data_IF_846691657506
#
_entry.id   IF_846691657506
#
_cell.length_a   1.000
_cell.length_b   1.000
_cell.length_c   1.000
_cell.angle_alpha   90.00
_cell.angle_beta   90.00
_cell.angle_gamma   90.00
#
_symmetry.space_group_name_H-M   'P 1'
#
loop_
_entity.id
_entity.type
_entity.pdbx_description
1 polymer ?
#
# COMPACT_ATOMS: atom_id res chain seq x y z
N UNK A 1 18.89 -1.97 -6.33
CA UNK A 1 19.74 -1.31 -4.82
C UNK A 1 18.83 -0.43 -5.48
N UNK A 2 18.01 0.11 -6.32
CA UNK A 2 17.84 1.46 -6.89
C UNK A 2 16.62 2.25 -6.14
N UNK A 3 16.21 1.50 -5.43
CA UNK A 3 14.69 1.93 -4.28
C UNK A 3 15.36 2.83 -3.26
N UNK A 4 16.24 2.63 -2.40
CA UNK A 4 16.55 3.44 -1.45
C UNK A 4 17.32 4.73 -1.68
N UNK A 5 17.80 5.20 -3.60
CA UNK A 5 18.01 6.22 -3.67
C UNK A 5 16.87 6.71 -3.86
N UNK A 6 15.13 6.77 -4.25
CA UNK A 6 14.31 7.42 -4.53
C UNK A 6 13.79 7.58 -3.24
N UNK A 7 14.21 7.49 -2.07
CA UNK A 7 14.01 7.84 -0.76
C UNK A 7 14.80 8.89 0.01
N UNK A 8 15.99 8.73 -0.11
CA UNK A 8 17.38 9.06 0.64
C UNK A 8 17.93 9.39 -0.72
N UNK A 9 18.50 10.43 -0.74
CA UNK A 9 19.74 11.42 -1.12
C UNK A 9 20.87 11.61 -0.72
N UNK A 10 21.21 11.09 0.28
CA UNK A 10 22.67 10.71 1.28
C UNK A 10 22.31 12.36 2.45
N UNK A 11 21.56 12.80 2.23
CA UNK A 11 21.31 14.34 3.84
C UNK A 11 19.99 14.32 4.26
N UNK A 12 18.81 13.99 2.97
CA UNK A 12 17.27 14.03 2.94
C UNK A 12 16.68 12.75 2.88
N UNK A 13 15.65 12.50 3.36
CA UNK A 13 14.33 11.49 3.07
C UNK A 13 14.11 11.92 2.40
N UNK A 14 13.12 11.97 1.12
CA UNK A 14 12.57 12.17 0.06
C UNK A 14 10.95 11.28 0.03
N UNK A 15 9.82 12.63 0.55
CA UNK A 15 8.76 12.10 0.28
C UNK A 15 7.94 11.98 -1.19
N UNK A 16 7.21 11.27 -0.98
CA UNK A 16 6.29 11.01 -2.58
C UNK A 16 5.83 12.16 -2.76
N UNK A 17 5.41 13.08 -2.45
CA UNK A 17 4.91 14.71 -2.60
C UNK A 17 6.34 15.21 -2.82
N UNK A 18 7.15 15.16 -2.97
CA UNK A 18 8.65 15.76 -3.33
C UNK A 18 9.02 16.57 -2.06
N UNK A 19 8.72 16.66 -0.83
CA UNK A 19 9.01 17.18 0.37
C UNK A 19 10.65 16.59 0.49
N UNK A 20 11.18 17.23 1.11
CA UNK A 20 12.50 16.66 1.19
C UNK A 20 12.93 17.27 2.77
N UNK A 21 12.99 16.14 3.66
CA UNK A 21 12.84 16.10 5.18
C UNK A 21 14.62 15.93 5.67
N UNK A 22 15.36 17.11 5.82
CA UNK A 22 16.77 17.34 6.47
C UNK A 22 17.02 15.92 7.55
N UNK A 23 17.64 14.83 7.62
CA UNK A 23 17.92 13.59 8.41
C UNK A 23 17.94 14.40 10.00
N UNK A 24 19.06 15.39 10.24
CA UNK A 24 19.77 16.53 11.08
C UNK A 24 18.28 17.13 12.04
N UNK A 25 16.85 17.08 11.01
CA UNK A 25 15.66 17.78 12.06
C UNK A 25 14.67 16.62 12.67
N UNK A 26 14.97 15.37 12.46
CA UNK A 26 14.13 13.96 12.71
C UNK A 26 14.71 14.12 13.95
N UNK A 27 13.90 13.92 14.98
CA UNK A 27 14.05 13.74 16.29
C UNK A 27 14.05 11.93 16.67
N UNK A 28 12.61 11.56 16.01
CA UNK A 28 12.36 10.30 16.06
C UNK A 28 11.37 9.76 15.14
N UNK A 29 11.77 8.56 14.92
CA UNK A 29 10.63 7.94 14.06
C UNK A 29 9.51 6.93 14.86
N UNK A 30 8.55 7.27 14.94
CA UNK A 30 7.67 6.14 15.20
C UNK A 30 6.63 5.22 14.37
N UNK A 31 7.00 3.83 14.44
CA UNK A 31 6.22 2.52 13.43
C UNK A 31 4.77 2.87 13.86
N UNK A 32 3.85 3.21 12.90
CA UNK A 32 2.31 2.43 13.59
C UNK A 32 2.43 1.56 12.22
N UNK A 33 1.13 0.73 12.40
CA UNK A 33 0.79 -0.41 11.63
C UNK A 33 -0.85 0.17 11.52
N UNK A 34 -1.09 0.20 10.19
CA UNK A 34 -2.40 0.09 9.16
C UNK A 34 -3.03 -0.65 8.91
N UNK A 35 -3.85 -1.25 8.59
CA UNK A 35 -4.77 -2.03 7.97
C UNK A 35 -5.09 -1.94 6.75
N UNK A 36 -4.73 -3.18 5.52
CA UNK A 36 -5.13 -3.12 4.38
C UNK A 36 -5.48 -4.15 3.72
N UNK A 37 -6.41 -3.96 2.62
CA UNK A 37 -7.08 -5.32 2.14
C UNK A 37 -6.35 -5.69 0.65
N UNK A 38 -6.02 -6.74 0.71
CA UNK A 38 -5.61 -7.01 -0.88
C UNK A 38 -6.44 -7.68 -1.32
N UNK A 39 -6.96 -7.56 -2.63
CA UNK A 39 -7.33 -8.17 -3.71
C UNK A 39 -6.93 -8.46 -4.62
N UNK A 40 -7.52 -9.92 -4.92
CA UNK A 40 -7.09 -10.66 -6.48
C UNK A 40 -7.54 -9.56 -7.16
N UNK A 41 -7.06 -9.38 -8.58
CA UNK A 41 -7.40 -9.09 -9.68
C UNK A 41 -7.47 -10.17 -10.91
N UNK A 42 -8.69 -10.12 -11.66
CA UNK A 42 -9.25 -11.21 -12.01
C UNK A 42 -8.99 -10.56 -13.92
N UNK A 43 -8.68 -11.64 -14.81
CA UNK A 43 -8.89 -11.65 -15.89
C UNK A 43 -10.64 -11.64 -16.46
N UNK A 44 -11.10 -10.81 -17.16
CA UNK A 44 -12.80 -11.52 -17.63
C UNK A 44 -12.28 -11.97 -18.96
N UNK A 45 -12.68 -13.24 -19.29
CA UNK A 45 -12.78 -13.98 -21.00
C UNK A 45 -13.95 -14.08 -21.07
N UNK A 46 -15.40 -13.67 -21.64
CA UNK A 46 -16.65 -13.94 -21.69
C UNK A 46 -17.34 -13.53 -20.27
N UNK A 47 -17.88 -14.91 -20.01
CA UNK A 47 -18.82 -14.87 -18.65
C UNK A 47 -17.85 -15.34 -17.35
N UNK A 48 -16.44 -15.67 -17.98
CA UNK A 48 -15.68 -16.32 -17.25
C UNK A 48 -14.42 -15.62 -16.68
N UNK A 49 -13.97 -15.85 -15.20
CA UNK A 49 -12.95 -14.97 -14.64
C UNK A 49 -11.55 -16.26 -14.64
N UNK A 50 -10.51 -15.56 -14.93
CA UNK A 50 -9.16 -16.29 -14.99
C UNK A 50 -8.54 -15.44 -13.81
N UNK A 51 -7.48 -16.23 -12.69
CA UNK A 51 -6.81 -15.61 -11.88
C UNK A 51 -5.70 -15.03 -12.46
N UNK A 52 -5.50 -13.76 -11.84
CA UNK A 52 -4.09 -13.09 -12.37
C UNK A 52 -2.82 -13.12 -11.23
N UNK A 53 -1.78 -12.66 -11.20
CA UNK A 53 -1.00 -12.59 -10.31
C UNK A 53 -1.00 -11.30 -9.93
N UNK A 54 -1.69 -10.28 -10.58
CA UNK A 54 -1.90 -8.62 -9.88
C UNK A 54 -2.72 -8.60 -8.89
N UNK A 55 -2.48 -7.75 -8.00
CA UNK A 55 -3.09 -7.34 -7.05
C UNK A 55 -3.47 -5.86 -6.77
N UNK A 56 -4.36 -5.71 -6.07
CA UNK A 56 -4.74 -4.22 -5.49
C UNK A 56 -5.18 -4.15 -4.25
N UNK A 57 -4.52 -3.12 -3.89
CA UNK A 57 -4.58 -2.75 -2.26
C UNK A 57 -5.57 -1.57 -1.75
N UNK A 58 -6.29 -1.73 -0.81
CA UNK A 58 -6.77 -0.38 -0.19
C UNK A 58 -6.86 -0.42 1.37
N UNK A 59 -7.21 0.71 1.72
CA UNK A 59 -7.32 0.98 3.48
C UNK A 59 -8.60 0.29 3.63
N UNK A 60 -8.19 -0.50 4.97
CA UNK A 60 -9.46 -1.28 5.35
C UNK A 60 -10.12 -0.67 5.98
N UNK A 61 -11.98 -0.21 5.91
CA UNK A 61 -12.57 0.92 6.29
C UNK A 61 -13.39 0.22 7.40
N UNK A 62 -12.85 -1.04 8.28
CA UNK A 62 -13.49 -1.15 9.22
C UNK A 62 -13.57 -0.63 10.81
N UNK A 63 -14.62 -0.44 11.22
CA UNK A 63 -14.69 0.54 12.81
C UNK A 63 -14.41 -0.31 13.47
N UNK A 64 -14.08 -1.75 13.60
CA UNK A 64 -13.78 -2.39 14.36
C UNK A 64 -12.14 -2.62 14.27
N UNK A 65 -11.38 -2.25 15.45
CA UNK A 65 -9.67 -2.32 15.21
C UNK A 65 -9.32 -4.09 14.78
N UNK A 66 -8.45 -4.08 14.63
CA UNK A 66 -7.74 -5.52 14.16
C UNK A 66 -6.64 -5.76 14.67
N UNK A 67 -6.37 -7.23 15.30
CA UNK A 67 -5.73 -7.26 16.25
C UNK A 67 -3.89 -7.52 15.44
N UNK A 68 -3.05 -7.43 16.66
CA UNK A 68 -1.55 -7.66 15.67
C UNK A 68 -1.97 -8.58 14.89
N UNK A 69 -2.25 -10.06 15.28
CA UNK A 69 -2.08 -10.95 14.89
C UNK A 69 -2.43 -11.06 13.70
N UNK A 70 -3.99 -10.87 13.50
CA UNK A 70 -4.59 -11.02 12.49
C UNK A 70 -3.78 -9.75 11.12
N UNK A 71 -3.52 -8.90 11.41
CA UNK A 71 -2.50 -7.93 10.36
C UNK A 71 -1.43 -9.25 10.12
N UNK A 72 -0.55 -9.48 11.11
CA UNK A 72 0.78 -9.95 10.84
C UNK A 72 1.03 -11.27 10.31
N UNK A 73 -0.29 -12.14 10.25
CA UNK A 73 0.01 -13.31 9.90
C UNK A 73 -0.91 -13.39 8.73
N UNK A 74 -1.83 -12.09 8.24
CA UNK A 74 -2.67 -11.62 6.76
C UNK A 74 -3.78 -13.07 6.73
N UNK A 75 -4.52 -12.26 7.42
CA UNK A 75 -5.87 -13.39 7.47
C UNK A 75 -6.55 -13.01 6.29
N UNK A 76 -6.93 -14.45 5.76
CA UNK A 76 -8.21 -14.11 4.41
C UNK A 76 -9.24 -14.39 4.81
N UNK A 77 -10.08 -13.45 4.22
CA UNK A 77 -11.40 -13.67 4.23
C UNK A 77 -12.54 -13.62 3.02
N UNK A 78 -13.37 -14.02 3.25
CA UNK A 78 -14.63 -13.97 2.31
C UNK A 78 -15.09 -12.50 1.68
N UNK A 79 -14.97 -12.00 0.46
CA UNK A 79 -15.50 -11.16 0.32
C UNK A 79 -16.48 -11.21 -0.69
N UNK A 80 -17.75 -10.37 -1.14
CA UNK A 80 -18.06 -10.04 -2.71
C UNK A 80 -17.67 -9.54 -3.69
N UNK A 81 -17.16 -8.43 -3.27
CA UNK A 81 -16.48 -7.87 -4.10
C UNK A 81 -15.18 -8.51 -4.72
N UNK A 82 -15.28 -8.27 -6.65
CA UNK A 82 -14.71 -9.16 -7.27
C UNK A 82 -13.72 -8.00 -7.81
N UNK A 83 -12.32 -7.79 -8.25
CA UNK A 83 -11.98 -6.86 -9.01
C UNK A 83 -11.24 -7.83 -9.89
N UNK A 84 -11.53 -6.82 -11.16
CA UNK A 84 -10.89 -7.74 -12.68
C UNK A 84 -10.97 -6.61 -14.31
N UNK A 85 -10.72 -6.89 -14.79
CA UNK A 85 -10.38 -6.26 -15.96
C UNK A 85 -11.15 -6.92 -17.11
N UNK A 86 -11.39 -6.49 -18.21
CA UNK A 86 -12.04 -7.40 -19.56
C UNK A 86 -10.39 -7.56 -20.64
N UNK A 87 -10.72 -8.51 -21.16
CA UNK A 87 -9.44 -9.04 -22.49
C UNK A 87 -9.64 -7.30 -23.39
N UNK A 88 -8.32 -6.90 -23.45
CA UNK A 88 -8.04 -5.34 -24.58
C UNK A 88 -8.56 -4.53 -23.35
N UNK A 89 -9.12 -4.75 -22.40
CA UNK A 89 -9.31 -3.14 -21.10
C UNK A 89 -8.18 -3.30 -20.80
N UNK A 90 -8.00 -1.49 -20.69
CA UNK A 90 -6.47 -1.18 -19.79
C UNK A 90 -6.90 -0.84 -18.51
N UNK A 91 -8.48 -1.01 -18.11
CA UNK A 91 -8.67 -0.46 -16.88
C UNK A 91 -9.40 -2.16 -15.82
N UNK A 92 -8.66 -1.56 -14.57
CA UNK A 92 -9.81 -2.41 -13.55
C UNK A 92 -11.04 -2.02 -13.17
N UNK A 93 -11.88 -2.47 -13.11
CA UNK A 93 -12.79 -2.36 -12.49
C UNK A 93 -13.56 -3.21 -11.30
N UNK A 94 -14.61 -2.89 -10.24
CA UNK A 94 -15.01 -3.66 -9.21
C UNK A 94 -16.41 -3.60 -9.26
N UNK A 95 -16.72 -4.82 -8.93
CA UNK A 95 -18.05 -5.51 -8.78
C UNK A 95 -18.63 -6.06 -8.36
N UNK A 96 -20.03 -6.42 -7.43
CA UNK A 96 -20.68 -7.42 -6.27
C UNK A 96 -20.61 -8.73 -7.08
N UNK A 97 -20.18 -9.60 -6.53
CA UNK A 97 -20.70 -11.29 -7.45
C UNK A 97 -21.24 -12.08 -6.24
N UNK A 98 -22.44 -11.98 -6.27
CA UNK A 98 -23.64 -12.63 -5.60
C UNK A 98 -23.30 -13.99 -5.31
N UNK A 99 -23.22 -14.51 -6.62
CA UNK A 99 -23.16 -15.90 -7.17
C UNK A 99 -21.99 -16.21 -5.95
N UNK A 100 -20.73 -16.11 -6.64
CA UNK A 100 -19.39 -16.93 -5.74
C UNK A 100 -18.69 -15.86 -5.09
N UNK A 101 -18.25 -16.24 -3.71
CA UNK A 101 -17.47 -15.84 -2.52
C UNK A 101 -16.09 -15.75 -3.38
N UNK A 102 -15.47 -14.35 -2.94
CA UNK A 102 -14.29 -14.22 -3.38
C UNK A 102 -13.59 -14.20 -2.35
N UNK A 103 -12.02 -13.72 -2.07
CA UNK A 103 -11.09 -13.88 -0.90
C UNK A 103 -10.07 -12.70 -1.24
N UNK A 104 -10.26 -11.91 -0.11
CA UNK A 104 -9.67 -11.12 0.22
C UNK A 104 -8.70 -11.57 1.15
N UNK A 105 -7.40 -10.67 1.57
CA UNK A 105 -6.19 -10.53 2.61
C UNK A 105 -6.35 -9.47 2.93
N UNK A 106 -6.44 -9.51 4.66
CA UNK A 106 -6.19 -8.37 5.74
C UNK A 106 -4.70 -8.58 5.83
N UNK A 107 -3.99 -7.95 5.99
CA UNK A 107 -2.69 -7.29 6.09
C UNK A 107 -2.22 -5.94 6.73
N UNK A 108 -1.65 -5.97 7.57
CA UNK A 108 -0.81 -4.74 7.94
C UNK A 108 0.04 -4.07 7.72
N UNK A 109 0.27 -2.82 6.65
CA UNK A 109 1.46 -2.04 6.43
C UNK A 109 1.92 -1.17 7.53
N UNK A 110 3.08 -0.74 7.37
CA UNK A 110 4.14 -0.15 8.27
C UNK A 110 3.66 1.14 7.51
N UNK A 111 3.35 2.22 8.40
CA UNK A 111 3.10 3.54 8.13
C UNK A 111 4.42 4.27 9.21
N UNK A 112 4.93 5.23 8.88
CA UNK A 112 6.17 6.01 9.73
C UNK A 112 5.22 6.97 9.90
N UNK A 113 5.86 7.50 11.20
CA UNK A 113 5.50 9.32 11.86
C UNK A 113 7.00 9.67 12.01
N UNK A 114 7.54 10.63 11.30
CA UNK A 114 8.80 11.59 11.35
C UNK A 114 8.31 12.92 12.04
N UNK A 115 8.45 12.72 13.66
CA UNK A 115 8.89 14.01 14.58
C UNK A 115 10.04 14.24 14.29
N UNK A 116 10.02 15.71 14.12
CA UNK A 116 10.93 16.58 13.60
C UNK A 116 11.26 16.89 15.10
N UNK A 117 12.53 17.70 15.06
CA UNK A 117 13.05 18.94 16.34
C UNK A 117 11.82 20.02 16.66
N UNK A 118 11.74 20.52 15.84
CA UNK A 118 10.38 21.23 16.22
C UNK A 118 8.68 20.80 16.33
N UNK A 119 8.87 19.72 16.61
CA UNK A 119 7.51 19.07 16.92
C UNK A 119 6.80 18.82 16.12
N UNK A 120 7.43 18.97 14.50
CA UNK A 120 5.87 19.01 13.09
C UNK A 120 6.35 17.06 13.21
N UNK A 121 5.10 16.74 12.56
CA UNK A 121 4.99 15.18 12.53
C UNK A 121 4.58 14.76 10.71
N UNK A 122 5.20 14.41 10.17
CA UNK A 122 5.55 14.02 9.15
C UNK A 122 4.90 12.29 8.77
N UNK A 123 3.99 12.30 8.01
CA UNK A 123 3.46 10.91 7.90
C UNK A 123 3.84 10.86 6.92
N UNK A 124 4.38 9.25 6.65
CA UNK A 124 4.86 8.41 5.62
C UNK A 124 3.80 7.04 5.59
N UNK A 125 3.65 6.58 4.55
CA UNK A 125 2.95 5.15 4.33
C UNK A 125 3.61 4.54 2.97
N UNK A 126 3.28 3.64 2.35
CA UNK A 126 3.99 3.23 1.08
C UNK A 126 3.01 3.67 -0.17
N UNK A 127 3.53 3.99 -1.23
CA UNK A 127 2.98 4.75 -2.27
C UNK A 127 2.55 3.53 -3.58
N UNK A 128 1.52 3.73 -4.24
CA UNK A 128 0.57 2.93 -5.10
C UNK A 128 -0.32 2.20 -4.66
N UNK A 129 -0.88 1.30 -5.26
CA UNK A 129 -2.27 0.61 -5.05
C UNK A 129 -1.99 -0.81 -5.77
N UNK A 130 -0.84 -0.85 -6.36
CA UNK A 130 -1.30 -2.61 -7.78
C UNK A 130 0.38 -3.01 -7.61
N UNK A 131 0.03 -4.07 -7.26
CA UNK A 131 1.46 -5.44 -6.91
C UNK A 131 1.53 -6.07 -8.26
N UNK A 132 2.47 -6.36 -8.93
CA UNK A 132 2.54 -7.01 -10.06
C UNK A 132 1.92 -6.51 -11.22
N UNK A 133 1.61 -5.22 -10.96
CA UNK A 133 1.20 -4.75 -12.30
C UNK A 133 1.12 -5.00 -13.84
N UNK A 134 0.24 -5.31 -14.14
CA UNK A 134 0.30 -5.95 -16.02
C UNK A 134 0.25 -4.74 -16.70
N UNK A 135 1.62 -4.69 -17.61
CA UNK A 135 2.04 -3.43 -18.42
C UNK A 135 0.61 -2.44 -18.98
N UNK A 136 -0.22 -3.54 -19.79
CA UNK A 136 -1.38 -2.84 -20.02
C UNK A 136 -2.65 -2.45 -19.60
N UNK A 137 -2.46 -2.43 -18.29
CA UNK A 137 -3.38 -1.90 -17.55
C UNK A 137 -2.58 -1.02 -16.59
N UNK A 138 -3.75 0.64 -17.15
CA UNK A 138 -2.69 1.97 -17.00
C UNK A 138 -4.05 2.22 -15.90
N UNK A 139 -5.23 2.18 -15.59
CA UNK A 139 -6.65 2.66 -14.92
C UNK A 139 -7.32 1.88 -13.74
N UNK A 140 -7.88 2.41 -13.02
CA UNK A 140 -8.33 1.39 -11.98
C UNK A 140 -10.03 2.42 -11.19
N UNK A 141 -10.76 1.62 -11.38
CA UNK A 141 -12.09 2.02 -10.95
C UNK A 141 -12.27 2.40 -9.46
N UNK A 142 -12.32 3.35 -8.85
CA UNK A 142 -12.29 3.61 -7.27
C UNK A 142 -12.91 4.84 -7.01
N UNK A 143 -14.39 4.38 -6.04
CA UNK A 143 -15.05 5.07 -5.63
C UNK A 143 -15.80 6.02 -6.80
N UNK A 144 -16.30 5.22 -7.84
CA UNK A 144 -16.96 6.02 -8.72
C UNK A 144 -16.48 6.87 -9.66
N UNK A 145 -14.59 7.12 -9.44
CA UNK A 145 -13.64 7.74 -10.35
C UNK A 145 -12.75 6.44 -10.97
N UNK A 146 -12.76 7.14 -12.49
CA UNK A 146 -11.49 6.59 -13.18
C UNK A 146 -9.63 6.89 -12.45
N UNK A 147 -9.14 6.73 -11.84
CA UNK A 147 -7.43 6.85 -11.81
C UNK A 147 -6.49 6.22 -11.50
N UNK A 148 -5.30 6.51 -12.48
CA UNK A 148 -3.89 6.10 -12.91
C UNK A 148 -3.97 5.06 -11.73
N UNK A 149 -3.82 3.69 -12.19
CA UNK A 149 -2.93 2.67 -11.06
C UNK A 149 -1.47 2.86 -11.38
N UNK A 150 -1.04 2.84 -10.14
CA UNK A 150 0.48 3.31 -9.40
C UNK A 150 1.02 1.88 -8.69
N UNK A 151 2.46 1.95 -9.23
CA UNK A 151 2.91 0.71 -8.58
C UNK A 151 3.67 0.65 -7.42
N UNK A 152 2.84 -0.38 -6.81
CA UNK A 152 3.03 -0.56 -5.12
C UNK A 152 4.54 -0.35 -4.80
N UNK A 153 5.18 0.58 -3.68
CA UNK A 153 6.38 0.65 -3.63
C UNK A 153 6.33 1.02 -1.63
N UNK A 154 7.05 0.26 -0.84
CA UNK A 154 6.70 0.45 0.38
C UNK A 154 7.86 1.03 1.21
N UNK A 155 7.67 2.18 0.39
CA UNK A 155 8.41 3.88 1.16
C UNK A 155 8.75 3.68 2.31
N UNK A 156 7.66 3.28 3.45
CA UNK A 156 7.65 3.33 4.65
C UNK A 156 8.95 2.18 5.26
N UNK A 157 9.27 1.16 4.78
CA UNK A 157 10.25 -0.10 4.74
C UNK A 157 11.77 0.76 4.50
N UNK A 158 11.45 1.40 3.22
CA UNK A 158 12.38 1.69 2.76
C UNK A 158 13.54 3.24 3.87
N UNK A 159 12.42 3.90 3.94
CA UNK A 159 13.09 4.76 4.67
C UNK A 159 13.33 4.12 6.29
N UNK A 160 12.38 3.52 7.31
CA UNK A 160 13.05 2.79 7.74
C UNK A 160 14.04 2.36 7.80
N UNK A 161 14.63 1.67 6.57
CA UNK A 161 16.59 0.84 6.64
C UNK A 161 17.02 2.21 6.38
N UNK A 162 16.91 3.06 6.02
CA UNK A 162 17.98 4.47 6.33
C UNK A 162 17.81 4.74 7.50
N UNK A 163 17.13 4.88 8.36
CA UNK A 163 16.75 5.60 9.42
C UNK A 163 17.28 4.95 10.57
N UNK A 164 17.42 3.47 10.41
CA UNK A 164 18.23 2.49 11.44
C UNK A 164 19.83 2.74 11.03
N UNK A 165 19.81 2.56 9.70
CA UNK A 165 21.40 2.97 9.26
C UNK A 165 22.09 4.06 9.85
N UNK A 166 21.68 5.41 10.10
CA UNK A 166 21.66 6.38 10.47
C UNK A 166 21.57 6.50 11.96
N UNK A 167 21.47 5.44 12.98
CA UNK A 167 21.37 5.19 13.95
C UNK A 167 20.43 6.11 14.88
N UNK A 168 19.12 6.89 14.40
CA UNK A 168 18.27 7.63 14.46
C UNK A 168 17.24 6.66 15.33
N UNK A 169 16.85 7.31 16.52
CA UNK A 169 15.68 6.84 17.52
C UNK A 169 14.54 6.30 17.12
N UNK A 170 14.31 4.72 17.00
CA UNK A 170 12.67 4.43 16.28
C UNK A 170 12.23 3.49 17.60
N UNK A 171 10.96 4.01 17.56
CA UNK A 171 9.83 3.43 18.93
C UNK A 171 8.73 2.78 17.75
N UNK A 172 7.94 2.02 18.41
CA UNK A 172 6.71 1.24 17.95
C UNK A 172 5.67 1.67 18.40
N UNK A 173 4.16 1.83 17.94
CA UNK A 173 3.22 2.03 18.23
C UNK A 173 2.56 0.75 17.33
N UNK A 174 1.53 -0.18 17.87
CA UNK A 174 0.53 -1.14 17.61
C UNK A 174 -0.87 -0.01 17.87
#
# INVERSE_FOLDING_TARGET
MENIERVFDGEHILLSNGKKIPLKKIRQVKIVVAPYLIFQVWRQKGDCFEQTLMKVIYPSSTEKGYDKEQLVQGEIRPTRSIHYFTEGSKQIKRKIDLKNPHKVKLTGHRNLILELLDGEEEKVSFDGDCMNRLEEITQIERDGAVVPVTDFFDRASYILEVIKKQGLPVSSYI
#
